data_IF_824505817892
#
_entry.id   IF_824505817892
#
_cell.length_a   1.000
_cell.length_b   1.000
_cell.length_c   1.000
_cell.angle_alpha   90.00
_cell.angle_beta   90.00
_cell.angle_gamma   90.00
#
_symmetry.space_group_name_H-M   'P 1'
#
loop_
_entity.id
_entity.type
_entity.pdbx_description
1 polymer ?
#
# COMPACT_ATOMS: atom_id res chain seq x y z
N UNK A 1 -13.41 11.62 -10.40
CA UNK A 1 -12.37 10.98 -11.31
C UNK A 1 -12.39 11.52 -12.68
N UNK A 2 -11.22 11.61 -13.51
CA UNK A 2 -11.29 10.95 -14.96
C UNK A 2 -10.42 10.15 -15.51
N UNK A 3 -10.60 8.90 -15.52
CA UNK A 3 -10.20 7.56 -15.72
C UNK A 3 -9.24 7.82 -16.38
N UNK A 4 -9.45 8.49 -17.52
CA UNK A 4 -8.07 8.76 -18.73
C UNK A 4 -7.49 9.87 -18.53
N UNK A 5 -7.06 10.08 -17.34
CA UNK A 5 -6.31 11.07 -16.79
C UNK A 5 -4.81 9.90 -15.92
N UNK A 6 -5.59 9.01 -14.80
CA UNK A 6 -5.15 8.02 -14.21
C UNK A 6 -4.28 7.10 -15.20
N UNK A 7 -5.09 6.60 -16.49
CA UNK A 7 -5.10 5.85 -16.95
C UNK A 7 -3.65 6.39 -18.26
N UNK A 8 -3.75 7.21 -18.83
CA UNK A 8 -2.45 8.07 -19.26
C UNK A 8 -1.12 8.06 -18.49
N UNK A 9 -1.47 8.34 -17.11
CA UNK A 9 0.01 8.52 -16.44
C UNK A 9 0.35 7.27 -16.06
N UNK A 10 -0.32 5.96 -15.94
CA UNK A 10 0.16 5.21 -15.37
C UNK A 10 0.29 4.23 -16.72
N UNK A 11 0.05 4.40 -17.84
CA UNK A 11 0.43 3.49 -18.55
C UNK A 11 2.19 4.77 -19.21
N UNK A 12 2.24 5.99 -19.06
CA UNK A 12 3.56 6.45 -19.10
C UNK A 12 4.17 5.78 -17.85
N UNK A 13 4.09 5.93 -16.66
CA UNK A 13 5.26 5.13 -15.90
C UNK A 13 5.20 3.74 -16.04
N UNK A 14 4.61 3.23 -16.26
CA UNK A 14 4.38 1.69 -16.62
C UNK A 14 5.49 1.34 -17.76
N UNK A 15 6.01 2.10 -18.89
CA UNK A 15 6.75 2.30 -20.16
C UNK A 15 8.37 2.29 -19.46
N UNK A 16 7.94 3.54 -18.38
CA UNK A 16 9.41 3.96 -18.12
C UNK A 16 10.06 2.91 -17.13
N UNK A 17 8.91 2.48 -16.10
CA UNK A 17 9.36 1.41 -15.02
C UNK A 17 9.57 -0.19 -15.61
N UNK A 18 9.76 0.01 -17.04
CA UNK A 18 10.09 -1.51 -17.59
C UNK A 18 11.09 -1.12 -18.81
N UNK A 19 11.47 -0.06 -18.62
CA UNK A 19 12.93 0.13 -19.22
C UNK A 19 14.34 -0.52 -18.80
N UNK A 20 15.09 -1.31 -19.86
CA UNK A 20 16.01 -2.42 -19.14
C UNK A 20 16.97 -2.22 -18.07
N UNK A 21 17.13 -0.75 -17.55
CA UNK A 21 17.95 0.06 -16.85
C UNK A 21 17.32 0.36 -14.95
N UNK A 22 15.93 0.33 -15.91
CA UNK A 22 15.20 0.81 -14.80
C UNK A 22 14.04 -0.87 -14.28
N UNK A 23 13.82 -1.84 -14.68
CA UNK A 23 13.45 -3.08 -14.36
C UNK A 23 14.14 -3.02 -12.99
N UNK A 24 13.24 -3.90 -12.56
CA UNK A 24 13.89 -4.92 -11.33
C UNK A 24 13.87 -6.70 -11.16
N UNK A 25 14.87 -7.01 -10.95
CA UNK A 25 14.48 -8.75 -11.28
C UNK A 25 13.18 -9.29 -10.80
N UNK A 26 12.86 -10.54 -11.10
CA UNK A 26 11.58 -11.03 -10.97
C UNK A 26 12.22 -12.43 -11.11
N UNK A 27 12.34 -12.96 -10.21
CA UNK A 27 13.31 -14.31 -9.86
C UNK A 27 12.96 -14.97 -8.74
N UNK A 28 12.94 -16.91 -9.11
CA UNK A 28 12.29 -17.42 -7.46
C UNK A 28 13.39 -17.55 -6.26
N UNK A 29 14.60 -16.44 -6.89
CA UNK A 29 15.93 -16.69 -5.74
C UNK A 29 15.42 -15.35 -5.17
N UNK A 30 14.55 -13.96 -5.48
CA UNK A 30 14.12 -12.89 -4.94
C UNK A 30 13.05 -13.02 -4.16
N UNK A 31 13.52 -12.38 -2.75
CA UNK A 31 12.33 -12.05 -1.76
C UNK A 31 11.80 -10.33 -1.48
N UNK A 32 10.73 -10.34 -2.19
CA UNK A 32 10.08 -8.74 -2.23
C UNK A 32 9.53 -8.65 -1.15
N UNK A 33 9.33 -7.71 0.20
CA UNK A 33 8.48 -6.85 0.92
C UNK A 33 7.99 -5.94 0.56
N UNK A 34 6.50 -5.60 0.54
CA UNK A 34 6.37 -4.07 0.31
C UNK A 34 5.22 -3.57 1.11
N UNK A 35 5.75 -2.52 1.90
CA UNK A 35 5.08 -1.65 2.73
C UNK A 35 4.86 -0.18 2.37
N UNK A 36 3.79 0.28 2.43
CA UNK A 36 3.01 1.84 2.11
C UNK A 36 2.37 2.43 3.28
N UNK A 37 2.30 3.67 2.98
CA UNK A 37 1.51 4.85 3.70
C UNK A 37 2.07 4.63 5.21
N UNK A 38 3.19 4.76 5.70
CA UNK A 38 3.80 4.94 6.46
C UNK A 38 3.60 6.33 7.57
N UNK A 39 3.29 7.34 7.04
CA UNK A 39 3.41 8.47 7.17
C UNK A 39 3.99 9.23 8.49
N UNK A 40 5.60 8.75 8.66
CA UNK A 40 6.52 9.09 9.70
C UNK A 40 6.60 10.82 9.06
N UNK A 41 5.99 11.42 10.84
CA UNK A 41 5.84 12.22 11.09
C UNK A 41 6.59 12.98 12.06
N UNK A 42 6.39 14.25 13.10
CA UNK A 42 7.14 14.85 14.10
C UNK A 42 7.39 14.53 15.50
N UNK A 43 6.64 12.37 15.08
CA UNK A 43 6.78 12.54 16.93
C UNK A 43 6.32 12.55 17.42
N UNK A 44 5.14 13.58 17.48
CA UNK A 44 4.62 14.35 18.81
C UNK A 44 2.75 12.98 18.97
N UNK A 45 2.09 13.33 19.45
CA UNK A 45 0.94 12.96 19.71
C UNK A 45 0.06 12.67 18.60
N UNK A 46 -0.08 13.84 17.88
CA UNK A 46 -0.53 13.76 16.45
C UNK A 46 -0.26 13.01 15.13
N UNK A 47 1.46 12.50 15.17
CA UNK A 47 2.31 11.54 14.90
C UNK A 47 1.37 10.03 14.78
N UNK A 48 0.76 9.70 13.94
CA UNK A 48 0.07 8.85 13.23
C UNK A 48 0.87 7.40 13.16
N UNK A 49 2.21 7.85 12.74
CA UNK A 49 3.03 6.37 12.64
C UNK A 49 3.65 5.69 14.06
N UNK A 50 3.76 7.00 14.62
CA UNK A 50 4.52 6.71 16.06
C UNK A 50 4.11 5.51 17.20
N UNK A 51 2.47 4.61 17.11
CA UNK A 51 2.07 4.05 17.63
C UNK A 51 2.96 2.58 17.19
N UNK A 52 2.74 2.74 15.68
CA UNK A 52 3.74 1.43 15.17
C UNK A 52 4.77 1.49 14.78
N UNK A 53 5.61 2.37 15.42
CA UNK A 53 7.16 2.73 15.01
C UNK A 53 8.08 1.36 15.00
N UNK A 54 7.60 0.88 16.40
CA UNK A 54 8.51 -0.10 17.02
C UNK A 54 8.06 -1.60 16.35
N UNK A 55 6.93 -1.48 16.08
CA UNK A 55 6.39 -2.83 15.77
C UNK A 55 6.94 -2.87 14.23
N UNK A 56 6.86 -1.81 12.88
CA UNK A 56 7.72 -1.36 12.18
C UNK A 56 9.45 -1.84 12.19
N UNK A 57 9.88 -1.52 12.96
CA UNK A 57 11.14 -1.27 13.55
C UNK A 57 11.24 -2.96 13.40
N UNK A 58 10.92 -3.85 13.95
CA UNK A 58 10.73 -4.86 14.55
C UNK A 58 10.54 -6.28 13.25
N UNK A 59 9.41 -5.62 12.77
CA UNK A 59 9.20 -6.00 10.95
C UNK A 59 10.60 -5.88 10.39
N UNK A 60 10.92 -5.00 9.89
CA UNK A 60 11.97 -4.51 9.46
C UNK A 60 13.45 -5.16 10.07
N UNK A 61 13.31 -5.80 10.53
CA UNK A 61 14.33 -6.49 11.54
C UNK A 61 14.06 -8.21 10.94
N UNK A 62 12.91 -8.76 11.24
CA UNK A 62 12.81 -10.13 10.20
C UNK A 62 12.95 -10.16 8.98
N UNK A 63 12.42 -9.10 7.89
CA UNK A 63 12.95 -9.01 7.33
C UNK A 63 13.93 -8.93 6.29
N UNK A 64 15.05 -8.39 7.07
CA UNK A 64 16.71 -7.85 6.77
C UNK A 64 17.21 -9.80 7.34
N UNK A 65 16.81 -10.51 8.00
CA UNK A 65 17.31 -11.83 8.68
C UNK A 65 16.54 -12.64 7.62
N UNK A 66 15.71 -12.43 7.04
CA UNK A 66 14.93 -13.43 5.78
C UNK A 66 15.39 -13.34 4.57
N UNK A 67 16.13 -12.27 4.32
CA UNK A 67 16.55 -11.84 3.11
C UNK A 67 15.91 -11.18 2.30
N UNK A 68 15.18 -10.85 2.77
CA UNK A 68 14.09 -9.48 1.79
C UNK A 68 14.74 -8.00 1.04
N UNK A 69 14.33 -7.96 0.04
CA UNK A 69 14.43 -6.91 -0.36
C UNK A 69 13.62 -5.60 0.11
N UNK A 70 13.32 -4.86 0.35
CA UNK A 70 12.30 -3.73 0.92
C UNK A 70 11.98 -2.59 -0.13
N UNK A 71 10.28 -3.04 -0.73
CA UNK A 71 9.86 -1.86 -1.36
C UNK A 71 8.74 -1.15 -0.97
N UNK A 72 9.13 0.33 0.06
CA UNK A 72 8.66 1.38 -0.16
C UNK A 72 7.57 2.29 -0.89
N UNK A 73 6.60 1.68 -1.12
CA UNK A 73 5.89 2.26 -1.85
C UNK A 73 4.67 3.56 -1.64
N UNK A 74 6.15 4.64 -0.98
CA UNK A 74 5.28 6.05 -1.62
C UNK A 74 4.52 6.28 0.08
N UNK A 75 4.28 7.73 0.51
CA UNK A 75 3.52 8.10 1.56
C UNK A 75 4.67 7.38 3.39
N UNK A 76 5.52 7.62 2.86
CA UNK A 76 6.69 7.51 3.74
C UNK A 76 6.74 8.50 4.87
N UNK A 77 7.48 9.41 4.58
CA UNK A 77 7.55 10.51 5.38
C UNK A 77 6.59 11.69 4.91
N UNK A 78 5.86 12.19 5.99
CA UNK A 78 4.61 12.96 6.26
C UNK A 78 5.38 14.49 5.95
N UNK A 79 5.78 14.70 4.90
CA UNK A 79 6.20 15.82 4.83
C UNK A 79 5.37 16.96 3.89
N UNK A 80 3.61 16.52 3.95
CA UNK A 80 3.33 17.60 3.81
C UNK A 80 2.91 18.65 4.92
N UNK A 81 2.67 17.96 6.22
CA UNK A 81 2.66 18.41 7.61
C UNK A 81 3.72 19.01 8.09
N UNK A 82 4.65 17.82 7.91
CA UNK A 82 6.38 18.24 9.14
C UNK A 82 7.17 18.59 7.91
N UNK A 83 8.50 18.66 9.18
CA UNK A 83 9.35 19.51 7.98
C UNK A 83 10.72 18.24 8.36
N UNK A 84 11.57 18.05 7.42
CA UNK A 84 12.27 16.48 6.95
C UNK A 84 13.16 16.35 8.39
N UNK A 85 13.71 17.31 9.18
CA UNK A 85 14.74 17.48 10.59
C UNK A 85 13.85 17.12 11.00
N UNK A 86 12.71 16.87 11.72
CA UNK A 86 11.88 16.93 12.65
C UNK A 86 11.55 14.98 12.31
N UNK A 87 11.15 14.89 11.29
CA UNK A 87 10.91 13.19 10.99
C UNK A 87 12.21 12.54 11.00
N UNK A 88 13.29 13.21 10.59
CA UNK A 88 14.53 12.70 10.61
C UNK A 88 15.26 12.67 12.55
N UNK A 89 14.81 13.38 13.28
CA UNK A 89 15.01 13.67 14.18
C UNK A 89 14.04 12.37 15.55
N UNK A 90 13.11 12.18 14.91
CA UNK A 90 12.42 11.12 15.12
C UNK A 90 12.92 9.45 15.07
N UNK A 91 12.78 9.49 13.43
CA UNK A 91 12.97 8.14 12.49
C UNK A 91 14.16 7.66 11.90
N UNK A 92 15.30 8.57 11.98
CA UNK A 92 16.18 8.01 11.42
C UNK A 92 16.84 6.70 11.40
N UNK A 93 17.01 5.57 12.43
CA UNK A 93 17.09 4.73 12.10
C UNK A 93 16.37 3.89 11.64
N UNK A 94 14.71 4.32 11.75
CA UNK A 94 14.43 3.09 10.94
C UNK A 94 14.34 3.52 9.49
N UNK A 95 14.77 4.97 9.09
CA UNK A 95 14.79 5.68 7.58
C UNK A 95 16.06 4.70 7.49
N UNK A 96 17.15 4.43 8.04
CA UNK A 96 18.69 3.90 7.56
C UNK A 96 18.35 2.15 7.42
N UNK A 97 17.67 1.55 8.16
CA UNK A 97 17.27 0.08 7.79
C UNK A 97 16.35 -0.06 6.72
N UNK A 98 15.56 0.66 6.37
CA UNK A 98 14.42 0.66 5.55
C UNK A 98 15.52 1.04 3.82
N UNK A 99 16.64 2.24 4.38
CA UNK A 99 17.44 2.19 2.81
C UNK A 99 18.22 1.46 2.59
N UNK A 100 18.68 0.46 3.99
CA UNK A 100 19.94 -0.95 3.56
C UNK A 100 18.94 -1.73 2.60
N UNK A 101 18.07 -2.30 3.14
CA UNK A 101 16.53 -2.91 2.60
C UNK A 101 16.82 -3.19 1.44
N UNK A 102 16.82 -2.04 0.78
CA UNK A 102 16.05 -1.57 -0.43
C UNK A 102 16.96 -1.75 -1.46
N UNK A 103 16.35 -2.34 -2.65
CA UNK A 103 17.06 -3.05 -3.93
C UNK A 103 17.75 -2.12 -4.84
N UNK A 104 18.94 -2.33 -4.99
CA UNK A 104 19.63 -1.27 -5.68
C UNK A 104 19.65 -1.26 -6.68
N UNK A 105 19.93 0.00 -7.33
CA UNK A 105 20.46 -0.19 -8.98
C UNK A 105 21.58 -0.48 -9.49
N UNK A 106 21.81 -0.92 -10.65
CA UNK A 106 22.56 -1.00 -11.48
C UNK A 106 24.17 0.08 -10.98
N UNK A 107 24.39 1.34 -10.55
CA UNK A 107 25.15 1.82 -10.06
C UNK A 107 25.35 1.81 -8.44
N UNK A 108 24.25 0.89 -8.18
CA UNK A 108 24.77 0.69 -6.44
C UNK A 108 23.78 2.11 -5.93
N UNK A 109 23.15 2.83 -6.20
CA UNK A 109 21.63 3.73 -5.49
C UNK A 109 21.02 2.93 -4.86
N UNK A 110 20.52 2.83 -3.79
CA UNK A 110 18.88 2.38 -3.27
C UNK A 110 17.51 2.84 -3.77
N UNK A 111 16.76 1.98 -4.11
CA UNK A 111 15.84 2.41 -4.54
C UNK A 111 14.51 2.84 -3.57
N UNK A 112 13.78 3.90 -3.78
CA UNK A 112 12.75 4.17 -2.82
C UNK A 112 11.76 4.90 -4.04
N UNK A 113 10.38 4.30 -3.92
CA UNK A 113 9.15 5.09 -4.42
C UNK A 113 8.69 6.26 -3.05
N UNK A 114 7.97 7.10 -4.33
CA UNK A 114 7.20 8.56 -3.67
C UNK A 114 5.63 8.39 -3.27
N UNK A 115 4.98 8.50 -2.47
CA UNK A 115 3.89 9.01 -2.60
C UNK A 115 3.41 10.48 -2.75
N UNK A 116 2.13 10.93 -2.26
CA UNK A 116 2.00 12.20 -2.49
C UNK A 116 2.28 13.11 -1.41
N UNK A 117 2.44 12.64 0.04
CA UNK A 117 3.00 13.40 1.09
C UNK A 117 4.66 13.66 0.86
N UNK A 118 5.39 12.50 0.44
CA UNK A 118 6.54 12.69 0.01
C UNK A 118 7.54 13.26 -0.94
N UNK A 119 6.27 13.86 -2.12
CA UNK A 119 6.30 14.36 -3.01
C UNK A 119 7.80 15.61 -3.12
N UNK A 120 7.99 15.97 -2.35
CA UNK A 120 8.77 17.17 -1.95
C UNK A 120 10.46 16.31 -2.71
N UNK A 121 10.49 14.81 -2.37
CA UNK A 121 11.54 14.16 -2.86
C UNK A 121 11.88 14.58 -4.37
N UNK A 122 10.92 14.79 -5.28
CA UNK A 122 11.26 14.93 -6.35
C UNK A 122 11.78 16.59 -6.90
N UNK A 123 11.71 17.10 -6.18
CA UNK A 123 12.06 18.75 -6.07
C UNK A 123 13.92 18.79 -6.13
N UNK A 124 13.99 19.31 -7.32
CA UNK A 124 15.55 20.00 -7.29
C UNK A 124 16.04 20.61 -5.96
N UNK A 125 15.40 20.95 -5.62
CA UNK A 125 16.03 21.60 -4.22
C UNK A 125 16.16 20.65 -2.99
N UNK A 126 15.52 19.85 -3.20
CA UNK A 126 15.22 19.26 -1.88
C UNK A 126 16.43 18.33 -1.21
N UNK A 127 17.06 17.73 -1.96
CA UNK A 127 19.03 17.43 -1.84
C UNK A 127 19.45 18.40 -1.42
N UNK A 128 19.86 19.85 -1.92
CA UNK A 128 20.10 20.67 -1.36
C UNK A 128 20.05 21.20 0.02
N UNK A 129 18.50 21.19 0.41
CA UNK A 129 17.76 21.23 1.55
C UNK A 129 18.57 20.09 2.62
N UNK A 130 18.48 18.39 1.78
CA UNK A 130 19.53 17.81 3.05
C UNK A 130 20.83 18.27 3.11
N UNK A 131 21.22 18.03 2.08
CA UNK A 131 22.94 18.63 2.72
C UNK A 131 22.93 20.21 3.53
N UNK A 132 22.05 21.13 3.44
CA UNK A 132 22.49 22.20 4.29
C UNK A 132 22.01 21.89 5.87
N UNK A 133 20.82 20.93 5.90
CA UNK A 133 20.77 20.05 6.85
C UNK A 133 21.69 19.18 7.74
N UNK A 134 22.35 18.99 6.64
CA UNK A 134 23.77 17.72 7.17
C UNK A 134 22.61 16.59 7.00
N UNK A 135 22.30 16.45 6.22
CA UNK A 135 21.26 14.79 6.38
C UNK A 135 21.99 13.87 5.20
N UNK A 136 22.87 13.14 4.89
CA UNK A 136 23.79 12.48 4.34
C UNK A 136 22.85 11.43 3.55
N UNK A 137 22.23 10.76 4.18
CA UNK A 137 20.85 9.26 4.68
C UNK A 137 20.50 9.04 3.18
N UNK A 138 20.48 10.70 2.79
CA UNK A 138 19.57 10.19 0.86
C UNK A 138 20.36 10.21 -0.01
N UNK A 139 21.59 10.24 0.17
CA UNK A 139 22.71 10.97 -0.85
C UNK A 139 22.52 9.43 -1.83
N UNK A 140 22.79 8.35 -1.79
CA UNK A 140 22.78 7.13 -2.58
C UNK A 140 21.30 6.25 -3.06
N UNK A 141 20.36 7.47 -2.51
CA UNK A 141 18.92 7.12 -2.99
C UNK A 141 18.66 7.44 -4.19
N UNK A 142 17.88 6.45 -5.07
CA UNK A 142 17.50 7.13 -6.44
C UNK A 142 15.57 7.04 -5.79
N UNK A 143 15.36 7.97 -5.82
CA UNK A 143 13.67 8.52 -5.90
C UNK A 143 12.63 7.89 -6.76
N UNK A 144 11.60 6.95 -7.48
CA UNK A 144 11.04 6.59 -8.21
C UNK A 144 9.68 6.99 -7.89
N UNK A 145 8.91 7.25 -9.34
CA UNK A 145 7.22 7.47 -8.74
C UNK A 145 6.45 5.86 -8.83
N UNK A 146 7.48 5.14 -9.48
CA UNK A 146 7.00 4.16 -9.91
C UNK A 146 8.16 2.58 -10.22
N UNK A 147 7.51 1.58 -10.08
CA UNK A 147 8.75 0.67 -9.97
C UNK A 147 8.15 -0.71 -10.94
N UNK A 148 9.19 -1.65 -11.67
CA UNK A 148 8.17 -2.82 -12.16
C UNK A 148 9.16 -4.13 -12.04
N UNK A 149 8.63 -4.97 -11.36
CA UNK A 149 9.31 -6.63 -11.19
C UNK A 149 8.86 -7.44 -12.38
N UNK A 150 9.78 -7.57 -13.19
CA UNK A 150 9.98 -8.45 -14.33
C UNK A 150 8.85 -7.25 -15.40
N UNK A 151 8.23 -7.70 -16.14
CA UNK A 151 7.24 -7.40 -17.19
C UNK A 151 5.35 -7.69 -17.15
N UNK A 152 5.38 -7.96 -15.62
CA UNK A 152 4.17 -8.31 -14.94
C UNK A 152 3.50 -7.61 -13.78
N UNK A 153 4.54 -7.35 -13.01
CA UNK A 153 3.90 -6.86 -11.65
C UNK A 153 3.89 -5.11 -12.06
N UNK A 154 3.45 -4.27 -11.88
CA UNK A 154 3.51 -3.41 -11.43
C UNK A 154 3.40 -2.32 -10.54
N UNK A 155 4.27 -1.58 -9.67
CA UNK A 155 4.20 -1.10 -8.59
C UNK A 155 4.00 0.73 -8.71
N UNK A 156 3.20 0.95 -8.06
CA UNK A 156 3.29 2.93 -7.95
C UNK A 156 2.36 3.06 -6.73
N UNK A 157 2.39 4.45 -6.23
CA UNK A 157 1.93 4.58 -4.49
C UNK A 157 0.35 4.60 -4.70
N UNK A 158 -0.66 5.33 -6.17
CA UNK A 158 -1.62 5.51 -6.46
C UNK A 158 -2.69 6.41 -6.62
N UNK A 159 -1.64 7.90 -6.13
CA UNK A 159 -1.78 9.31 -6.54
C UNK A 159 -2.01 9.45 -7.74
N UNK A 160 -1.44 9.13 -8.51
CA UNK A 160 -0.90 9.51 -10.00
C UNK A 160 -1.77 9.54 -11.02
N UNK A 161 -1.67 10.66 -11.44
CA UNK A 161 -2.84 11.46 -12.46
C UNK A 161 -4.07 11.75 -11.78
N UNK A 162 -3.86 12.07 -10.47
CA UNK A 162 -5.09 12.81 -9.73
C UNK A 162 -4.71 14.50 -9.55
N UNK A 163 -5.19 15.64 -10.29
CA UNK A 163 -5.43 16.41 -10.02
C UNK A 163 -4.49 17.51 -8.96
N UNK A 164 -5.10 17.30 -7.74
CA UNK A 164 -4.98 18.10 -6.44
C UNK A 164 -3.84 17.37 -6.05
N UNK A 165 -3.65 16.44 -5.83
CA UNK A 165 -2.66 15.05 -5.62
C UNK A 165 -1.14 15.43 -6.38
N UNK A 166 -1.53 15.39 -7.96
CA UNK A 166 -0.54 15.32 -8.59
C UNK A 166 0.23 16.35 -9.10
N UNK A 167 -0.64 17.20 -9.51
CA UNK A 167 -0.54 18.72 -10.53
C UNK A 167 -0.30 19.89 -9.45
N UNK A 168 -1.61 19.59 -8.18
CA UNK A 168 -1.71 21.30 -7.79
C UNK A 168 -1.57 20.71 -6.21
N UNK A 169 -0.12 19.55 -5.99
CA UNK A 169 0.10 19.43 -4.43
C UNK A 169 0.44 20.51 -3.71
N UNK A 170 0.98 21.45 -4.31
CA UNK A 170 1.50 22.33 -3.73
C UNK A 170 0.27 23.56 -2.99
N UNK A 171 -0.70 23.24 -2.99
CA UNK A 171 -2.04 24.16 -3.07
C UNK A 171 -2.46 23.13 -2.00
N UNK A 172 -3.14 21.93 -2.70
CA UNK A 172 -3.18 20.64 -1.36
C UNK A 172 -2.69 21.36 -0.13
N UNK A 173 -0.86 20.85 -0.13
CA UNK A 173 -0.07 20.72 0.89
C UNK A 173 -0.23 22.52 1.75
N UNK A 174 -0.85 23.87 1.13
CA UNK A 174 -0.46 24.86 1.89
C UNK A 174 -2.08 24.92 2.20
N UNK A 175 -3.28 24.24 1.43
CA UNK A 175 -4.09 24.09 2.33
C UNK A 175 -4.36 23.08 3.75
N UNK A 176 -3.64 22.24 3.75
CA UNK A 176 -3.53 21.49 4.70
C UNK A 176 -3.01 21.89 6.03
N UNK A 177 -1.72 23.15 5.38
CA UNK A 177 -0.64 23.87 6.34
C UNK A 177 -1.55 25.26 7.26
N UNK A 178 -2.81 26.14 6.01
CA UNK A 178 -3.25 26.83 6.05
C UNK A 178 -4.82 26.85 7.12
N UNK A 179 -5.43 25.83 6.87
CA UNK A 179 -6.45 25.38 6.88
C UNK A 179 -6.22 25.11 8.26
N UNK A 180 -6.11 25.49 9.53
CA UNK A 180 -5.90 25.15 11.17
C UNK A 180 -5.95 23.72 11.59
N UNK A 181 -5.52 23.26 12.06
CA UNK A 181 -5.48 21.56 12.97
C UNK A 181 -7.02 21.98 13.82
N UNK A 182 -7.13 23.60 14.19
CA UNK A 182 -8.28 23.31 14.86
C UNK A 182 -9.41 23.56 14.13
N UNK A 183 -9.70 23.69 12.87
CA UNK A 183 -10.78 24.40 12.12
C UNK A 183 -11.41 22.86 12.02
N UNK A 184 -10.53 22.33 10.97
CA UNK A 184 -11.01 20.63 10.77
C UNK A 184 -11.94 20.46 12.17
N UNK A 185 -11.75 20.60 13.06
CA UNK A 185 -12.06 19.68 14.70
C UNK A 185 -13.25 20.49 14.70
N UNK A 186 -13.60 21.98 14.38
CA UNK A 186 -14.75 22.51 14.82
C UNK A 186 -15.98 22.40 13.65
N UNK A 187 -15.60 22.21 12.20
CA UNK A 187 -15.85 22.48 11.40
C UNK A 187 -16.37 21.09 10.34
N UNK A 188 -15.74 19.47 11.12
CA UNK A 188 -15.91 18.97 10.37
C UNK A 188 -15.71 18.84 8.96
N UNK A 189 -14.84 19.80 8.09
CA UNK A 189 -14.38 19.87 6.81
C UNK A 189 -13.23 19.36 6.54
N UNK A 190 -12.79 17.99 6.62
CA UNK A 190 -11.93 17.50 6.27
C UNK A 190 -11.53 17.49 4.46
N UNK A 191 -10.08 17.67 4.01
CA UNK A 191 -9.86 17.32 2.45
C UNK A 191 -10.27 15.82 2.76
N UNK A 192 -11.06 15.30 2.71
CA UNK A 192 -10.83 13.62 3.01
C UNK A 192 -9.57 13.39 1.57
N UNK A 193 -8.63 12.28 1.81
CA UNK A 193 -8.31 11.71 0.96
C UNK A 193 -9.01 10.58 0.74
N UNK A 194 -8.63 9.67 -0.11
CA UNK A 194 -9.15 8.05 -0.50
C UNK A 194 -8.71 7.30 0.64
N UNK A 195 -8.27 7.71 1.76
CA UNK A 195 -7.62 6.87 2.71
C UNK A 195 -9.61 6.95 3.84
N UNK A 196 -9.97 8.40 3.62
CA UNK A 196 -10.94 8.80 4.44
C UNK A 196 -12.07 9.11 4.21
N UNK A 197 -12.13 9.00 2.33
CA UNK A 197 -13.52 9.33 2.29
C UNK A 197 -13.86 7.93 1.26
N UNK A 198 -15.05 6.36 1.68
CA UNK A 198 -14.90 5.45 1.23
C UNK A 198 -15.73 5.73 -0.03
N UNK A 199 -16.26 6.87 -0.89
CA UNK A 199 -16.62 6.50 -2.11
C UNK A 199 -15.80 7.06 -3.09
N UNK A 200 -14.50 8.17 -2.80
CA UNK A 200 -13.40 8.60 -3.67
C UNK A 200 -12.37 6.98 -3.86
N UNK A 201 -12.25 6.51 -2.40
CA UNK A 201 -11.28 5.21 -2.77
C UNK A 201 -12.17 4.08 -3.03
N UNK A 202 -13.63 3.76 -3.51
CA UNK A 202 -14.04 2.87 -4.21
C UNK A 202 -13.99 3.34 -5.78
N UNK A 203 -14.14 4.38 -5.70
CA UNK A 203 -13.92 4.41 -7.76
C UNK A 203 -12.43 4.49 -7.98
N UNK A 204 -11.30 4.77 -6.47
CA UNK A 204 -10.64 4.84 -7.17
C UNK A 204 -9.81 3.19 -7.00
N UNK A 205 -9.97 2.42 -6.71
CA UNK A 205 -10.03 0.92 -6.45
C UNK A 205 -10.48 0.04 -8.12
N UNK A 206 -11.80 0.93 -8.60
CA UNK A 206 -12.43 0.12 -9.38
C UNK A 206 -11.60 0.86 -10.77
N UNK A 207 -11.07 2.20 -10.89
CA UNK A 207 -10.06 2.41 -11.64
C UNK A 207 -8.85 1.44 -11.65
N UNK A 208 -8.67 1.48 -10.97
CA UNK A 208 -7.04 0.72 -10.61
C UNK A 208 -7.20 -0.72 -11.31
N UNK A 209 -8.51 -1.22 -10.56
CA UNK A 209 -9.00 -2.59 -11.26
C UNK A 209 -8.86 -2.81 -12.73
N UNK A 210 -9.38 -1.59 -13.30
CA UNK A 210 -10.05 -1.39 -14.46
C UNK A 210 -8.79 -1.34 -15.33
N UNK A 211 -7.62 -0.51 -14.89
CA UNK A 211 -6.16 -0.11 -15.18
C UNK A 211 -5.61 -1.34 -15.55
N UNK A 212 -5.52 -2.43 -14.62
CA UNK A 212 -4.61 -3.81 -14.46
C UNK A 212 -5.38 -4.84 -15.47
N UNK A 213 -6.26 -4.67 -15.31
CA UNK A 213 -7.55 -5.68 -16.56
C UNK A 213 -7.05 -5.37 -17.49
N UNK A 214 -6.98 -4.26 -18.00
CA UNK A 214 -7.16 -3.84 -19.72
C UNK A 214 -5.44 -4.01 -20.32
N UNK A 215 -4.50 -3.58 -18.86
CA UNK A 215 -3.25 -3.98 -19.26
C UNK A 215 -2.23 -4.92 -19.25
N UNK A 216 -3.20 -6.05 -18.99
CA UNK A 216 -3.03 -7.23 -18.54
C UNK A 216 -1.70 -7.89 -17.29
N UNK A 217 -1.28 -6.66 -16.43
CA UNK A 217 -0.21 -6.44 -15.48
C UNK A 217 -1.33 -7.00 -14.20
N UNK A 218 -0.27 -7.25 -13.15
CA UNK A 218 -0.60 -7.49 -11.70
C UNK A 218 -0.39 -5.87 -11.38
N UNK A 219 -1.39 -5.26 -10.81
CA UNK A 219 -0.85 -3.56 -10.34
C UNK A 219 -0.58 -3.79 -8.19
N UNK A 220 -0.15 -3.28 -7.73
CA UNK A 220 0.17 -3.35 -6.75
C UNK A 220 0.43 -1.74 -6.13
N UNK A 221 -0.97 -1.15 -5.17
CA UNK A 221 -0.80 0.11 -5.00
C UNK A 221 -0.68 0.50 -3.19
N UNK A 222 -0.41 0.98 -2.87
CA UNK A 222 -0.80 2.33 -1.44
C UNK A 222 -2.15 2.76 -1.03
N UNK A 223 -2.09 4.11 -0.77
CA UNK A 223 -2.65 5.02 -1.20
C UNK A 223 -3.95 5.59 -0.46
N UNK A 224 -4.82 4.20 -0.88
CA UNK A 224 -6.68 3.80 -0.40
C UNK A 224 -6.61 3.46 1.07
N UNK A 225 -5.33 3.29 1.79
CA UNK A 225 -4.57 2.37 2.80
C UNK A 225 -5.76 1.07 2.70
N UNK A 226 -6.86 0.81 2.01
CA UNK A 226 -7.22 -0.38 2.11
C UNK A 226 -6.61 -1.85 1.84
N UNK A 227 -6.39 -2.80 2.17
CA UNK A 227 -5.24 -3.78 1.69
C UNK A 227 -6.45 -4.27 0.76
N UNK A 228 -5.95 -5.24 -0.24
CA UNK A 228 -6.55 -5.72 -1.29
C UNK A 228 -5.57 -6.84 -1.84
N UNK A 229 -6.18 -8.12 -1.43
CA UNK A 229 -5.41 -9.57 -2.60
C UNK A 229 -6.10 -9.74 -3.52
N UNK A 230 -5.35 -9.71 -4.84
CA UNK A 230 -5.88 -10.81 -5.60
C UNK A 230 -7.18 -10.05 -6.34
N UNK A 231 -7.69 -8.56 -5.87
CA UNK A 231 -8.84 -8.01 -6.42
C UNK A 231 -9.81 -8.35 -5.68
N UNK A 232 -9.38 -8.90 -4.65
CA UNK A 232 -10.71 -9.17 -3.42
C UNK A 232 -9.95 -7.89 -2.14
N UNK A 233 -11.28 -7.41 -1.26
CA UNK A 233 -11.12 -6.98 0.19
C UNK A 233 -11.27 -7.30 1.03
N UNK A 234 -10.59 -7.14 1.92
CA UNK A 234 -10.74 -8.03 3.60
C UNK A 234 -12.83 -8.18 3.61
N UNK A 235 -13.42 -7.53 3.54
CA UNK A 235 -14.87 -8.07 3.08
C UNK A 235 -15.37 -8.77 2.23
N UNK A 236 -14.92 -8.89 1.37
CA UNK A 236 -14.84 -9.58 0.36
C UNK A 236 -14.45 -11.43 0.22
N UNK A 237 -13.66 -10.94 1.10
CA UNK A 237 -12.46 -12.06 2.09
C UNK A 237 -13.73 -13.24 2.60
N UNK A 238 -14.39 -12.44 3.43
CA UNK A 238 -15.04 -12.88 4.62
C UNK A 238 -16.30 -13.43 4.44
N UNK A 239 -16.93 -12.17 3.66
CA UNK A 239 -18.07 -12.92 2.53
C UNK A 239 -17.86 -14.07 2.31
N UNK A 240 -16.98 -14.64 1.42
CA UNK A 240 -16.54 -15.86 0.58
C UNK A 240 -16.37 -16.93 1.75
N UNK A 241 -15.05 -16.85 2.78
CA UNK A 241 -15.49 -17.67 4.03
C UNK A 241 -16.60 -18.27 4.73
N UNK A 242 -17.47 -16.88 4.67
CA UNK A 242 -18.38 -17.52 5.06
C UNK A 242 -19.75 -18.32 4.39
N UNK A 243 -19.87 -17.77 3.08
CA UNK A 243 -20.59 -18.48 1.90
C UNK A 243 -19.74 -20.14 1.55
N UNK A 244 -18.56 -20.73 2.04
CA UNK A 244 -18.13 -21.55 1.87
C UNK A 244 -18.34 -22.45 3.07
N UNK A 245 -18.54 -21.89 4.54
CA UNK A 245 -19.26 -22.71 5.52
C UNK A 245 -20.66 -22.79 5.72
N UNK A 246 -21.15 -21.81 4.94
CA UNK A 246 -22.53 -22.02 4.66
C UNK A 246 -22.98 -23.16 3.68
N UNK A 247 -22.25 -23.56 2.48
CA UNK A 247 -22.39 -24.42 1.58
C UNK A 247 -22.23 -25.21 2.35
N UNK A 248 -20.96 -25.52 2.82
CA UNK A 248 -20.34 -26.93 3.51
C UNK A 248 -21.42 -27.52 4.51
N UNK A 249 -22.34 -26.82 5.71
CA UNK A 249 -23.28 -26.63 6.37
C UNK A 249 -24.65 -27.53 5.79
N UNK A 250 -24.83 -27.30 4.33
CA UNK A 250 -26.24 -27.87 3.75
C UNK A 250 -25.49 -28.96 3.18
N UNK A 251 -24.19 -29.25 3.26
CA UNK A 251 -23.74 -30.78 2.11
C UNK A 251 -23.64 -31.56 3.43
N UNK A 252 -23.17 -31.58 4.80
CA UNK A 252 -23.17 -32.49 5.63
C UNK A 252 -23.74 -32.11 7.24
N UNK A 253 -24.58 -33.05 7.73
CA UNK A 253 -25.40 -33.16 8.80
C UNK A 253 -24.43 -32.81 9.95
N UNK A 254 -22.89 -33.14 9.95
CA UNK A 254 -22.26 -33.11 10.97
C UNK A 254 -21.65 -32.32 11.72
N UNK A 255 -22.03 -31.04 10.07
CA UNK A 255 -21.57 -29.61 10.25
C UNK A 255 -21.76 -29.08 11.56
N UNK A 256 -22.64 -29.00 12.27
CA UNK A 256 -23.31 -28.32 13.21
C UNK A 256 -22.64 -28.42 14.73
N UNK A 257 -21.45 -28.52 14.63
CA UNK A 257 -20.11 -28.66 15.84
C UNK A 257 -20.21 -27.12 16.27
N UNK A 258 -19.97 -27.14 17.37
CA UNK A 258 -19.87 -25.76 18.14
C UNK A 258 -18.81 -24.67 17.82
N UNK A 259 -17.70 -25.24 17.16
CA UNK A 259 -16.87 -24.65 16.36
C UNK A 259 -17.16 -23.96 15.15
N UNK A 260 -17.85 -24.71 14.29
CA UNK A 260 -18.60 -24.23 13.07
C UNK A 260 -19.45 -22.78 13.16
N UNK A 261 -20.31 -23.18 14.22
CA UNK A 261 -21.22 -21.78 14.68
C UNK A 261 -19.97 -20.93 15.37
N UNK A 262 -19.50 -21.15 15.95
CA UNK A 262 -18.24 -20.06 16.97
C UNK A 262 -17.15 -19.13 15.65
N UNK A 263 -17.32 -20.02 14.55
CA UNK A 263 -16.98 -19.64 13.37
C UNK A 263 -17.37 -18.62 12.27
N UNK A 264 -18.89 -19.43 12.29
CA UNK A 264 -19.68 -18.30 11.63
C UNK A 264 -19.88 -16.97 12.39
N UNK A 265 -19.83 -17.07 13.71
CA UNK A 265 -20.66 -15.22 14.10
C UNK A 265 -19.47 -14.50 14.62
N UNK A 266 -17.96 -15.44 14.60
CA UNK A 266 -16.64 -14.62 14.23
C UNK A 266 -17.02 -13.66 13.20
N UNK A 267 -17.38 -14.55 12.06
CA UNK A 267 -17.38 -14.36 10.37
C UNK A 267 -18.08 -12.64 10.54
N UNK A 268 -19.27 -13.25 10.82
CA UNK A 268 -20.36 -12.05 10.96
C UNK A 268 -20.19 -10.59 11.73
N UNK A 269 -19.57 -11.29 13.04
CA UNK A 269 -19.13 -10.05 13.80
C UNK A 269 -17.61 -9.10 13.29
N UNK A 270 -17.38 -10.29 12.35
CA UNK A 270 -15.57 -9.28 11.63
C UNK A 270 -16.58 -8.42 10.40
N UNK A 271 -17.35 -9.21 9.50
CA UNK A 271 -17.94 -8.81 8.48
C UNK A 271 -18.59 -7.00 9.00
N UNK A 272 -19.51 -6.99 10.28
CA UNK A 272 -20.08 -6.25 10.48
C UNK A 272 -19.06 -4.88 10.52
N UNK A 273 -17.98 -5.39 11.86
CA UNK A 273 -17.06 -4.40 11.89
C UNK A 273 -16.14 -3.75 10.89
N UNK A 274 -16.04 -4.45 9.68
CA UNK A 274 -15.16 -4.18 8.29
C UNK A 274 -16.15 -2.75 7.88
N UNK A 275 -17.96 -3.01 7.97
CA UNK A 275 -18.75 -1.82 7.22
C UNK A 275 -18.69 -0.76 8.30
N UNK A 276 -18.42 -1.35 9.07
CA UNK A 276 -18.58 0.07 10.02
C UNK A 276 -18.18 1.21 10.07
N UNK A 277 -16.84 0.64 9.91
CA UNK A 277 -15.29 1.95 9.14
C UNK A 277 -15.62 2.48 8.10
N UNK A 278 -16.61 1.53 6.82
CA UNK A 278 -17.16 2.59 5.88
C UNK A 278 -18.19 3.23 5.94
N UNK A 279 -18.99 3.84 7.24
CA UNK A 279 -19.86 4.06 7.46
C UNK A 279 -21.38 3.01 6.82
N UNK A 280 -21.19 1.63 6.88
CA UNK A 280 -22.00 0.59 6.31
C UNK A 280 -21.83 0.90 4.43
N UNK A 281 -21.20 1.90 3.73
CA UNK A 281 -20.63 1.71 2.34
C UNK A 281 -19.91 0.33 2.12
N UNK A 282 -20.68 -0.78 1.23
CA UNK A 282 -19.38 -1.56 0.98
C UNK A 282 -18.38 -1.60 -0.56
N UNK A 283 -17.13 -2.07 -0.22
CA UNK A 283 -15.92 -2.16 -0.93
C UNK A 283 -16.72 -2.23 -2.37
N UNK A 284 -15.87 -2.31 -3.51
CA UNK A 284 -16.85 -2.37 -5.16
C UNK A 284 -16.42 -3.73 -4.76
N UNK A 285 -17.40 -4.31 -5.57
CA UNK A 285 -17.63 -5.95 -6.30
C UNK A 285 -17.26 -5.58 -8.21
N UNK A 286 -15.73 -5.55 -8.23
CA UNK A 286 -15.36 -5.56 -9.62
C UNK A 286 -16.08 -6.41 -10.28
N UNK A 287 -16.71 -7.61 -10.40
CA UNK A 287 -16.79 -8.50 -10.71
C UNK A 287 -17.06 -9.65 -10.11
N UNK A 288 -18.47 -10.56 -10.76
CA UNK A 288 -18.23 -12.04 -9.45
C UNK A 288 -17.21 -12.64 -9.41
N UNK A 289 -16.32 -13.14 -10.71
CA UNK A 289 -15.32 -13.54 -10.21
C UNK A 289 -14.03 -12.41 -10.73
N UNK A 290 -13.73 -11.58 -10.15
CA UNK A 290 -12.63 -11.12 -10.74
C UNK A 290 -11.05 -11.35 -10.86
N UNK A 291 -10.38 -10.66 -11.91
CA UNK A 291 -9.31 -11.16 -12.46
C UNK A 291 -8.35 -11.36 -11.43
N UNK A 292 -6.97 -11.70 -10.87
CA UNK A 292 -6.36 -11.60 -9.59
C UNK A 292 -5.28 -10.57 -9.83
N UNK A 293 -5.23 -9.44 -10.58
CA UNK A 293 -4.62 -8.55 -11.47
C UNK A 293 -4.46 -7.33 -10.52
N UNK A 294 -4.99 -6.46 -9.13
CA UNK A 294 -5.37 -5.34 -8.23
C UNK A 294 -4.95 -6.36 -7.01
N UNK A 295 -3.79 -5.57 -6.47
CA UNK A 295 -3.45 -5.54 -5.13
C UNK A 295 -2.75 -4.60 -4.14
N UNK A 296 -3.00 -4.42 -2.82
CA UNK A 296 -2.81 -3.19 -2.39
C UNK A 296 -2.14 -3.77 -0.82
N UNK A 297 -0.79 -2.87 -0.40
CA UNK A 297 -0.11 -3.53 0.37
C UNK A 297 -0.92 -2.89 1.85
N UNK A 298 -2.24 -2.00 1.95
CA UNK A 298 -2.90 -1.19 2.77
C UNK A 298 -1.89 -0.52 3.77
N UNK A 299 -1.61 -0.49 4.56
CA UNK A 299 -1.30 1.02 5.49
C UNK A 299 -0.34 0.89 6.36
N UNK A 300 0.77 0.96 7.25
CA UNK A 300 1.21 1.43 8.50
C UNK A 300 0.89 2.19 9.54
N UNK A 301 -0.20 2.74 9.08
CA UNK A 301 -1.02 4.02 10.11
C UNK A 301 -2.20 3.01 11.02
N UNK A 302 -2.25 1.71 10.60
CA UNK A 302 -3.20 1.46 11.47
C UNK A 302 -3.29 1.42 13.02
N UNK A 303 -4.16 1.24 13.55
CA UNK A 303 -4.16 1.45 15.25
C UNK A 303 -3.77 0.08 15.56
N UNK A 304 -4.53 -0.78 14.70
CA UNK A 304 -4.23 -2.81 15.08
C UNK A 304 -2.95 -3.39 14.69
N UNK A 305 -1.85 -2.83 14.58
CA UNK A 305 -0.84 -3.00 13.84
C UNK A 305 -0.58 -2.81 12.19
N UNK A 306 0.34 -3.43 11.79
CA UNK A 306 0.78 -3.19 10.12
C UNK A 306 0.43 -4.53 8.79
N UNK A 307 0.10 -3.58 7.67
CA UNK A 307 0.08 -4.94 6.51
C UNK A 307 1.10 -4.80 5.45
N UNK A 308 2.00 -5.45 5.13
CA UNK A 308 2.46 -6.23 4.05
C UNK A 308 2.41 -6.68 2.80
N UNK A 309 2.43 -6.80 1.89
CA UNK A 309 2.52 -7.82 0.83
C UNK A 309 4.40 -8.56 0.74
N UNK A 310 3.94 -9.68 0.61
CA UNK A 310 5.68 -10.53 0.79
C UNK A 310 5.24 -11.30 -1.04
N UNK A 311 6.48 -11.62 -1.49
CA UNK A 311 6.17 -12.64 -2.88
C UNK A 311 8.14 -13.02 -2.47
N UNK A 312 7.77 -14.02 -2.20
CA UNK A 312 8.78 -15.36 -2.28
C UNK A 312 9.10 -16.61 -3.09
N UNK A 313 9.71 -17.15 -3.92
CA UNK A 313 9.26 -18.31 -4.47
C UNK A 313 7.94 -18.92 -5.17
N UNK A 314 7.61 -18.02 -6.02
CA UNK A 314 6.38 -17.93 -6.77
C UNK A 314 5.00 -17.52 -5.86
N UNK A 315 5.20 -17.35 -4.63
CA UNK A 315 4.14 -17.06 -3.87
C UNK A 315 3.66 -15.55 -3.48
N UNK A 316 2.40 -14.97 -3.83
CA UNK A 316 2.37 -14.15 -2.93
C UNK A 316 1.38 -14.01 -1.58
N UNK A 317 1.92 -13.01 -0.51
CA UNK A 317 1.02 -12.87 0.34
C UNK A 317 0.81 -11.25 1.21
N UNK A 318 -0.47 -11.70 1.83
CA UNK A 318 -1.14 -10.37 2.35
C UNK A 318 -0.75 -10.98 3.90
N UNK A 319 0.07 -9.67 4.49
CA UNK A 319 0.55 -10.45 5.81
C UNK A 319 -0.08 -9.16 6.64
N UNK A 320 -0.37 -9.74 7.95
CA UNK A 320 -0.50 -8.74 9.45
C UNK A 320 0.20 -8.83 10.24
N UNK A 321 1.03 -7.88 10.57
CA UNK A 321 1.93 -8.00 11.91
C UNK A 321 0.71 -7.08 13.01
N UNK A 322 0.45 -7.88 13.61
CA UNK A 322 -0.36 -7.29 14.95
C UNK A 322 0.44 -6.77 16.04
N UNK A 323 -0.22 -6.24 17.08
CA UNK A 323 0.63 -5.43 18.24
C UNK A 323 1.47 -6.00 19.00
N UNK A 324 1.52 -6.90 18.96
CA UNK A 324 2.41 -8.49 19.82
C UNK A 324 3.69 -8.54 19.07
N UNK A 325 4.23 -7.86 18.12
CA UNK A 325 5.17 -8.06 17.24
C UNK A 325 5.04 -9.70 16.17
N UNK A 326 3.61 -10.54 16.28
CA UNK A 326 3.64 -11.30 15.58
C UNK A 326 3.04 -11.15 14.60
N UNK A 327 3.49 -12.08 13.31
CA UNK A 327 3.62 -12.22 12.09
C UNK A 327 2.23 -12.92 11.37
N UNK A 328 1.34 -12.92 11.14
CA UNK A 328 0.46 -13.37 10.58
C UNK A 328 0.35 -13.18 8.57
N UNK A 329 0.20 -14.62 8.33
CA UNK A 329 -0.60 -14.72 6.90
C UNK A 329 -1.90 -14.68 6.57
N UNK A 330 -2.26 -13.75 6.16
CA UNK A 330 -3.67 -13.46 5.79
C UNK A 330 -4.39 -14.76 4.56
N UNK A 331 -3.91 -14.09 3.52
CA UNK A 331 -4.18 -14.59 2.19
C UNK A 331 -2.98 -14.78 1.81
N UNK A 332 -2.91 -15.74 0.99
CA UNK A 332 -1.55 -16.38 0.22
C UNK A 332 -2.23 -16.87 -1.47
N UNK A 333 -1.39 -16.95 -2.49
CA UNK A 333 -2.06 -17.39 -3.57
C UNK A 333 -0.52 -17.28 -4.33
N UNK A 334 -0.64 -18.48 -5.69
CA UNK A 334 0.29 -18.61 -6.31
C UNK A 334 0.44 -17.66 -7.79
N UNK A 335 1.49 -16.70 -7.47
CA UNK A 335 1.98 -15.67 -8.11
C UNK A 335 2.12 -15.96 -9.87
N UNK A 336 2.47 -17.16 -10.33
CA UNK A 336 2.66 -17.48 -11.88
C UNK A 336 1.36 -17.73 -12.07
N UNK A 337 0.14 -18.47 -11.07
CA UNK A 337 -0.90 -19.06 -11.70
C UNK A 337 -1.73 -17.35 -12.37
N UNK A 338 -1.83 -16.47 -11.42
CA UNK A 338 -2.25 -15.29 -11.25
C UNK A 338 -1.81 -14.50 -12.73
N UNK A 339 -0.42 -14.27 -13.02
CA UNK A 339 -0.06 -13.94 -13.97
C UNK A 339 -0.25 -14.87 -15.17
N UNK A 340 -0.23 -16.59 -15.27
CA UNK A 340 -1.14 -16.77 -16.50
C UNK A 340 -2.73 -16.86 -16.45
N UNK A 341 -3.40 -16.34 -15.40
CA UNK A 341 -4.61 -16.37 -15.46
C UNK A 341 -5.46 -14.63 -15.98
N UNK A 342 -4.43 -14.00 -16.26
CA UNK A 342 -4.22 -12.57 -16.30
C UNK A 342 -3.67 -12.31 -17.76
N UNK A 343 -3.12 -13.02 -17.77
CA UNK A 343 -2.40 -12.71 -19.63
C UNK A 343 -3.46 -13.74 -20.88
N UNK A 344 -3.99 -14.93 -19.95
CA UNK A 344 -5.04 -15.88 -20.74
C UNK A 344 -6.29 -15.49 -21.47
N UNK A 345 -7.20 -14.46 -20.10
CA UNK A 345 -8.26 -14.09 -20.50
C UNK A 345 -8.56 -13.20 -21.51
N UNK A 346 -9.42 -13.62 -22.19
CA UNK A 346 -9.61 -12.50 -23.41
C UNK A 346 -10.46 -11.65 -22.86
N UNK A 347 -10.50 -10.54 -23.77
CA UNK A 347 -10.88 -9.16 -23.17
C UNK A 347 -12.86 -9.15 -23.20
#
# INVERSE_FOLDING_TARGET
MSYPRMSRKFNHLNRLSTSPDKILPFSPDKRYVIFSDQHKGDGSRADDFKKNAELYFSALSYYEQEGYELLVLGDSEELWENDILSIFNNYSDIIRQEIQLAPSTADGRKIRIWGNHDKEVSLKGFSQRLKDLKINLFDDVEFREAVSLGRNIFLVHGHQGRFFEDKAWRISRWAVHFIWKSIQKILNIGIDGPAENPYLRNQLEEDYYRWAKQNKRILICGHTHRAMFASLSHYHYLLRQQSLLLDKSQQDKSFSSPFNKEKLAYLEKEIHRVLQKSQGLRPPSFESIPLPCYFNSGCCGYTNGITALEMQSEAIRLIKWEKDKQRRILQEGNLQEFIYKIKTTRD
#
